data_IF_805526319903
#
_entry.id   IF_805526319903
#
_cell.length_a   1.000
_cell.length_b   1.000
_cell.length_c   1.000
_cell.angle_alpha   90.00
_cell.angle_beta   90.00
_cell.angle_gamma   90.00
#
_symmetry.space_group_name_H-M   'P 1'
#
loop_
_entity.id
_entity.type
_entity.pdbx_description
1 polymer ?
#
# COMPACT_ATOMS: atom_id res chain seq x y z
N UNK A 1 -18.97 22.72 -5.35
CA UNK A 1 -17.98 21.91 -6.01
C UNK A 1 -17.63 20.39 -5.99
N UNK A 2 -18.51 18.96 -6.12
CA UNK A 2 -18.61 17.73 -5.81
C UNK A 2 -16.67 17.73 -5.78
N UNK A 3 -16.22 17.32 -4.84
CA UNK A 3 -14.44 16.47 -5.07
C UNK A 3 -14.41 15.48 -5.61
N UNK A 4 -13.93 14.79 -6.98
CA UNK A 4 -13.66 13.57 -7.79
C UNK A 4 -12.90 12.79 -6.80
N UNK A 5 -13.25 11.73 -6.36
CA UNK A 5 -11.90 10.33 -6.29
C UNK A 5 -11.18 10.11 -7.11
N UNK A 6 -10.14 10.13 -6.56
CA UNK A 6 -8.57 9.45 -7.40
C UNK A 6 -8.08 8.57 -6.45
N UNK A 7 -8.11 7.21 -7.23
CA UNK A 7 -7.60 5.83 -7.15
C UNK A 7 -5.80 6.06 -7.14
N UNK A 8 -5.47 5.39 -5.89
CA UNK A 8 -3.62 5.72 -5.71
C UNK A 8 -3.73 4.56 -6.27
N UNK A 9 -2.30 3.96 -6.71
CA UNK A 9 -2.01 2.75 -6.75
C UNK A 9 -1.63 1.99 -5.41
N UNK A 10 -2.47 1.14 -5.40
CA UNK A 10 -2.72 0.19 -4.09
C UNK A 10 -1.52 -0.79 -3.23
N UNK A 11 -0.61 -0.96 -4.08
CA UNK A 11 0.61 -1.50 -3.46
C UNK A 11 1.64 -0.67 -2.71
N UNK A 12 2.12 -1.28 -1.96
CA UNK A 12 3.18 -0.36 -1.23
C UNK A 12 4.57 -1.05 -2.07
N UNK A 13 4.33 -1.94 -2.77
CA UNK A 13 5.88 -2.53 -3.84
C UNK A 13 6.31 -1.26 -4.55
N UNK A 14 7.40 -2.20 -4.75
CA UNK A 14 8.45 -1.27 -5.25
C UNK A 14 9.22 -0.10 -4.27
N UNK A 15 8.58 0.08 -3.32
CA UNK A 15 9.62 0.52 -2.48
C UNK A 15 8.55 1.96 -1.69
N UNK A 16 6.95 1.62 -1.92
CA UNK A 16 5.81 2.09 -1.01
C UNK A 16 6.28 2.47 0.38
N UNK A 17 4.83 3.21 1.27
CA UNK A 17 5.07 2.85 2.64
C UNK A 17 3.65 2.48 3.41
N UNK A 18 3.79 2.35 4.64
CA UNK A 18 3.10 1.67 5.23
C UNK A 18 3.05 2.34 6.48
N UNK A 19 1.83 3.50 6.69
CA UNK A 19 1.92 4.31 7.26
C UNK A 19 0.59 4.05 8.27
N UNK A 20 0.71 4.16 10.11
CA UNK A 20 -0.05 4.01 10.92
C UNK A 20 -1.30 4.86 11.00
N UNK A 21 -2.72 4.45 11.26
CA UNK A 21 -3.67 5.70 10.76
C UNK A 21 -3.69 5.74 12.84
N UNK A 22 -3.34 7.61 13.29
CA UNK A 22 -3.58 7.83 14.26
C UNK A 22 -4.37 8.22 14.78
N UNK A 23 -4.98 7.57 15.79
CA UNK A 23 -6.24 7.65 16.76
C UNK A 23 -7.07 7.06 16.11
N UNK A 24 -7.04 6.25 15.83
CA UNK A 24 -8.57 5.06 15.37
C UNK A 24 -9.48 4.34 15.77
N UNK A 25 -10.58 4.97 15.28
CA UNK A 25 -11.45 4.80 15.49
C UNK A 25 -11.90 3.57 15.65
N UNK A 26 -11.64 2.49 16.64
CA UNK A 26 -11.89 1.01 17.06
C UNK A 26 -13.02 0.49 16.62
N UNK A 27 -14.39 0.83 16.75
CA UNK A 27 -15.48 0.92 16.57
C UNK A 27 -15.43 0.86 14.48
N UNK A 28 -15.02 1.74 14.30
CA UNK A 28 -14.99 2.06 12.62
C UNK A 28 -14.05 0.97 12.10
N UNK A 29 -12.83 0.79 12.51
CA UNK A 29 -11.77 -0.14 12.18
C UNK A 29 -12.57 -1.93 12.47
N UNK A 30 -13.49 -2.15 13.45
CA UNK A 30 -14.06 -3.42 13.59
C UNK A 30 -15.11 -3.65 12.34
N UNK A 31 -15.73 -2.71 12.05
CA UNK A 31 -17.05 -2.47 10.86
C UNK A 31 -15.99 -3.09 9.63
N UNK A 32 -15.06 -2.74 9.76
CA UNK A 32 -13.99 -3.19 8.09
C UNK A 32 -13.55 -4.40 8.50
N UNK A 33 -13.48 -4.64 9.28
CA UNK A 33 -12.59 -6.13 9.64
C UNK A 33 -13.97 -7.16 8.90
N UNK A 34 -15.07 -7.15 9.47
CA UNK A 34 -15.74 -8.08 9.02
C UNK A 34 -16.34 -7.40 7.55
N UNK A 35 -16.22 -6.48 6.85
CA UNK A 35 -16.60 -6.20 5.78
C UNK A 35 -15.74 -6.13 4.51
N UNK A 36 -14.43 -6.23 4.42
CA UNK A 36 -13.43 -6.25 3.63
C UNK A 36 -12.77 -7.56 2.85
N UNK A 37 -12.88 -7.61 1.95
CA UNK A 37 -12.24 -8.43 1.39
C UNK A 37 -11.11 -8.90 1.32
N UNK A 38 -11.07 -10.54 1.34
CA UNK A 38 -9.42 -11.15 1.81
C UNK A 38 -8.28 -10.38 1.01
N UNK A 39 -7.51 -10.01 1.64
CA UNK A 39 -6.50 -9.20 0.58
C UNK A 39 -5.39 -10.44 -0.04
N UNK A 40 -4.82 -9.73 -1.32
CA UNK A 40 -4.27 -10.09 -1.85
C UNK A 40 -3.24 -11.04 -1.33
N UNK A 41 -2.86 -10.93 -0.68
CA UNK A 41 -1.62 -12.47 0.06
C UNK A 41 -2.28 -13.88 0.96
N UNK A 42 -4.11 -13.97 0.56
CA UNK A 42 -4.78 -14.98 0.56
C UNK A 42 -5.24 -15.34 2.34
N UNK A 43 -5.97 -16.39 2.51
CA UNK A 43 -6.81 -16.47 3.64
C UNK A 43 -5.94 -16.05 4.77
N UNK A 44 -6.03 -15.04 5.91
CA UNK A 44 -4.85 -14.46 7.25
C UNK A 44 -4.43 -13.39 6.84
N UNK A 45 -4.34 -12.40 5.99
CA UNK A 45 -3.39 -11.35 5.27
C UNK A 45 -4.96 -10.14 5.85
N UNK A 46 -3.97 -9.13 6.46
CA UNK A 46 -4.39 -7.92 6.32
C UNK A 46 -6.00 -7.49 5.87
N UNK A 47 -7.36 -7.24 6.37
CA UNK A 47 -8.38 -7.15 5.57
C UNK A 47 -8.01 -5.70 4.66
N UNK A 48 -8.30 -5.64 3.73
CA UNK A 48 -8.20 -4.46 2.93
C UNK A 48 -9.48 -3.51 2.57
N UNK A 49 -10.15 -2.01 3.07
CA UNK A 49 -10.76 -1.35 2.43
C UNK A 49 -10.14 -0.15 1.70
N UNK A 50 -10.98 0.60 1.03
CA UNK A 50 -10.57 1.66 0.18
C UNK A 50 -10.59 3.09 1.25
N UNK A 51 -10.30 3.71 1.34
CA UNK A 51 -9.86 4.85 1.74
C UNK A 51 -9.59 6.66 1.25
N UNK A 52 -10.37 7.28 1.70
CA UNK A 52 -9.96 8.70 1.19
C UNK A 52 -9.43 9.74 1.99
N UNK A 53 -8.68 10.44 1.68
CA UNK A 53 -7.57 11.32 1.94
C UNK A 53 -8.05 12.72 1.94
N UNK A 54 -7.82 13.39 3.31
CA UNK A 54 -8.36 15.09 2.88
C UNK A 54 -7.40 15.96 3.87
N UNK A 55 -7.00 17.14 3.47
CA UNK A 55 -6.35 17.71 4.34
C UNK A 55 -6.97 18.52 5.71
N UNK A 56 -5.84 18.53 7.02
CA UNK A 56 -6.68 18.96 8.01
C UNK A 56 -5.90 19.50 7.94
N UNK A 57 -6.56 21.04 8.33
CA UNK A 57 -6.08 22.38 8.42
C UNK A 57 -5.62 22.65 10.01
N UNK A 58 -5.98 21.74 11.21
CA UNK A 58 -5.67 21.70 11.98
C UNK A 58 -4.89 21.00 12.83
N UNK A 59 -4.28 19.81 12.66
CA UNK A 59 -2.81 19.23 12.70
C UNK A 59 -1.65 19.66 11.43
N UNK A 60 -2.14 20.12 10.61
CA UNK A 60 -1.32 19.95 9.70
C UNK A 60 -1.03 19.23 8.29
N UNK A 61 -1.48 17.88 9.17
CA UNK A 61 -1.63 16.37 8.05
C UNK A 61 -2.66 16.23 7.39
N UNK A 62 -3.13 15.04 7.34
CA UNK A 62 -4.32 14.56 6.87
C UNK A 62 -5.48 13.34 7.56
N UNK A 63 -6.82 13.62 7.26
CA UNK A 63 -7.69 13.13 7.91
C UNK A 63 -8.31 11.70 6.81
N UNK A 64 -8.55 10.77 7.49
CA UNK A 64 -8.58 9.31 6.70
C UNK A 64 -9.98 8.99 6.92
N UNK A 65 -10.93 8.67 6.04
CA UNK A 65 -12.34 8.62 5.76
C UNK A 65 -12.51 6.99 5.08
N UNK A 66 -13.39 6.45 5.68
CA UNK A 66 -13.94 5.50 4.77
C UNK A 66 -15.32 5.66 4.97
N UNK A 67 -16.12 5.68 3.69
CA UNK A 67 -17.14 7.02 3.06
C UNK A 67 -17.51 8.19 3.68
N UNK A 68 -18.45 8.39 4.80
CA UNK A 68 -18.68 9.36 5.56
C UNK A 68 -17.83 8.89 7.46
N UNK A 69 -17.46 8.12 7.44
CA UNK A 69 -16.93 7.42 9.11
C UNK A 69 -15.41 7.97 9.02
N UNK A 70 -14.88 8.83 9.94
CA UNK A 70 -13.38 9.50 10.19
C UNK A 70 -13.09 7.80 10.84
N UNK A 71 -11.86 7.50 10.04
CA UNK A 71 -11.28 6.66 10.82
C UNK A 71 -10.52 6.69 11.63
N UNK A 72 -9.14 8.39 11.10
CA UNK A 72 -8.02 8.78 11.84
C UNK A 72 -7.38 9.67 11.07
N UNK A 73 -6.17 9.83 11.60
CA UNK A 73 -5.45 10.54 11.25
C UNK A 73 -3.70 10.81 10.57
N UNK A 74 -3.66 11.21 10.00
CA UNK A 74 -1.96 10.91 9.12
C UNK A 74 -0.86 12.25 9.54
N UNK A 75 0.12 11.87 10.17
CA UNK A 75 1.12 13.39 10.77
C UNK A 75 1.25 13.87 9.52
N UNK A 76 1.82 15.05 9.78
CA UNK A 76 1.87 16.73 8.87
C UNK A 76 2.83 16.04 8.30
N UNK A 77 4.14 15.15 9.22
CA UNK A 77 5.49 14.99 7.72
C UNK A 77 5.10 14.42 6.52
N UNK A 78 4.11 13.27 6.33
CA UNK A 78 3.72 12.45 5.48
C UNK A 78 3.15 13.38 3.94
N UNK A 79 2.77 14.61 4.23
CA UNK A 79 2.63 15.74 3.60
C UNK A 79 3.75 16.46 2.58
N UNK A 80 4.73 16.04 3.73
CA UNK A 80 6.33 16.91 3.45
C UNK A 80 6.65 15.81 2.68
N UNK A 81 6.55 14.57 2.91
CA UNK A 81 6.72 13.15 2.05
C UNK A 81 6.09 12.72 0.85
N UNK A 82 4.73 13.10 0.54
CA UNK A 82 3.85 13.19 -0.48
C UNK A 82 3.51 14.46 -0.99
N UNK A 83 4.02 15.68 -1.36
CA UNK A 83 3.75 16.74 -2.12
C UNK A 83 2.73 16.49 -3.50
N UNK A 84 2.68 15.76 -3.88
CA UNK A 84 1.91 14.93 -4.81
C UNK A 84 0.06 14.79 -4.36
N UNK A 85 -0.29 14.38 -3.23
CA UNK A 85 -1.02 14.60 -2.70
C UNK A 85 -1.89 15.74 -2.60
N UNK A 86 -0.70 16.79 -2.15
CA UNK A 86 -1.52 18.02 -2.00
C UNK A 86 -1.94 18.81 -3.59
N UNK A 87 -0.75 18.38 -4.28
CA UNK A 87 -1.05 19.08 -6.24
C UNK A 87 -2.43 18.14 -6.23
N UNK A 88 -2.69 17.00 -5.94
CA UNK A 88 -4.16 16.62 -6.32
C UNK A 88 -5.26 17.29 -5.27
N UNK A 89 -5.21 17.76 -4.36
CA UNK A 89 -6.18 18.18 -3.35
C UNK A 89 -6.31 19.47 -4.32
N UNK A 90 -5.03 20.51 -4.25
CA UNK A 90 -5.36 21.22 -5.39
C UNK A 90 -5.80 21.47 -6.65
N UNK A 91 -5.94 20.34 -7.30
CA UNK A 91 -6.80 20.30 -8.60
C UNK A 91 -8.33 19.20 -8.12
N UNK A 92 -8.25 19.63 -6.57
CA UNK A 92 -9.80 19.46 -6.29
C UNK A 92 -10.50 17.59 -6.41
N UNK A 93 -9.13 17.06 -6.39
CA UNK A 93 -9.27 15.52 -6.56
C UNK A 93 -8.86 15.13 -4.83
N UNK A 94 -9.62 14.26 -4.51
CA UNK A 94 -9.69 12.85 -3.08
C UNK A 94 -9.12 11.58 -3.17
N UNK A 95 -7.24 11.49 -3.13
CA UNK A 95 -6.74 10.98 -3.26
C UNK A 95 -7.35 9.71 -2.41
N UNK A 96 -7.44 8.26 -3.21
CA UNK A 96 -8.07 7.10 -2.21
C UNK A 96 -6.80 5.99 -2.36
N UNK A 97 -6.39 5.54 -1.18
CA UNK A 97 -5.61 4.64 -0.89
C UNK A 97 -6.28 3.36 -0.10
N UNK A 98 -5.13 2.20 -0.34
CA UNK A 98 -5.65 1.26 0.75
C UNK A 98 -5.54 1.09 1.86
N UNK A 99 -6.74 0.87 3.36
CA UNK A 99 -6.43 0.83 4.16
C UNK A 99 -6.08 -0.96 4.52
N UNK A 100 -5.08 -1.52 5.50
CA UNK A 100 -4.84 -2.68 6.05
C UNK A 100 -5.17 -2.66 7.11
N UNK A 101 -5.99 -3.77 7.39
CA UNK A 101 -6.54 -3.45 8.84
C UNK A 101 -6.49 -5.11 9.28
N UNK A 102 -5.88 -5.13 10.75
CA UNK A 102 -5.24 -6.27 11.06
C UNK A 102 -5.86 -6.46 12.60
N UNK A 103 -6.49 -7.07 13.00
CA UNK A 103 -6.45 -7.88 14.63
C UNK A 103 -4.77 -8.34 15.21
N UNK A 104 -4.31 -6.97 16.39
CA UNK A 104 -3.53 -7.17 16.99
C UNK A 104 -3.33 -8.48 17.51
N UNK A 105 -2.29 -9.85 17.34
CA UNK A 105 -2.52 -10.79 18.35
C UNK A 105 -2.42 -10.65 20.07
N UNK A 106 -3.32 -11.06 20.80
CA UNK A 106 -3.02 -10.97 22.25
C UNK A 106 -3.41 -10.08 22.93
N UNK A 107 -4.01 -8.86 21.81
CA UNK A 107 -4.36 -7.81 22.70
C UNK A 107 -6.05 -6.93 22.29
N UNK A 108 -6.67 -7.98 21.17
CA UNK A 108 -7.71 -7.87 21.07
C UNK A 108 -7.96 -6.19 20.41
N UNK A 109 -7.23 -5.57 20.18
CA UNK A 109 -6.98 -4.39 19.39
C UNK A 109 -6.93 -4.28 17.85
N UNK A 110 -7.40 -3.72 17.18
CA UNK A 110 -7.47 -3.58 15.94
C UNK A 110 -6.45 -2.44 15.33
N UNK A 111 -5.61 -2.73 14.48
CA UNK A 111 -4.54 -1.68 14.01
C UNK A 111 -5.17 -1.57 12.04
N UNK A 112 -5.14 -0.20 11.94
CA UNK A 112 -5.30 0.24 10.92
C UNK A 112 -4.29 1.49 10.25
N UNK A 113 -3.70 0.62 9.33
CA UNK A 113 -2.28 1.28 8.65
C UNK A 113 -2.91 1.59 7.01
N UNK A 114 -2.70 2.71 6.42
CA UNK A 114 -2.26 2.85 4.82
C UNK A 114 -1.35 2.39 4.16
N UNK A 115 -1.46 1.63 3.08
CA UNK A 115 -0.49 1.52 1.86
C UNK A 115 -0.71 2.58 0.87
N UNK A 116 0.62 3.19 0.73
CA UNK A 116 0.75 4.56 0.10
C UNK A 116 1.78 3.68 -1.27
N UNK A 117 1.38 4.31 -2.24
CA UNK A 117 2.71 3.79 -3.04
C UNK A 117 3.64 4.54 -2.84
N UNK A 118 4.96 4.13 -3.86
CA UNK A 118 6.17 5.78 -3.83
C UNK A 118 5.58 6.76 -4.28
N UNK A 119 5.93 8.09 -3.59
CA UNK A 119 5.88 9.38 -4.01
C UNK A 119 5.83 9.33 -5.66
N UNK A 120 6.60 9.39 -6.44
CA UNK A 120 6.51 9.35 -7.79
C UNK A 120 5.71 8.36 -8.71
N UNK A 121 4.80 7.78 -7.68
CA UNK A 121 3.78 6.55 -8.35
C UNK A 121 2.26 7.47 -7.92
N UNK A 122 2.42 8.09 -7.24
CA UNK A 122 1.22 9.16 -6.63
C UNK A 122 -0.07 9.63 -8.10
N UNK A 123 1.35 10.25 -8.98
CA UNK A 123 0.92 10.93 -10.32
C UNK A 123 1.17 9.95 -11.47
N UNK A 124 0.34 9.51 -12.30
CA UNK A 124 1.06 8.84 -13.41
C UNK A 124 1.85 9.95 -14.25
N UNK A 125 3.01 9.91 -14.87
CA UNK A 125 4.11 10.24 -16.39
C UNK A 125 3.23 11.01 -16.92
N UNK A 126 2.14 9.89 -17.60
CA UNK A 126 1.33 9.56 -19.08
C UNK A 126 -0.28 10.22 -18.34
N UNK A 127 -0.65 10.79 -19.57
CA UNK A 127 -2.36 11.34 -19.41
C UNK A 127 -3.15 10.07 -19.80
N UNK A 128 -4.45 10.04 -18.52
CA UNK A 128 -5.28 8.97 -19.14
C UNK A 128 -5.18 9.43 -20.63
N UNK A 129 -5.54 8.07 -21.46
CA UNK A 129 -6.44 8.01 -22.95
C UNK A 129 -7.57 9.06 -22.89
N UNK A 130 -7.85 10.08 -24.94
CA UNK A 130 -9.16 10.86 -24.49
C UNK A 130 -9.97 9.97 -24.86
N UNK A 131 -10.00 8.61 -25.36
CA UNK A 131 -11.16 7.94 -25.98
C UNK A 131 -11.94 7.33 -24.34
N UNK A 132 -12.78 7.01 -24.56
CA UNK A 132 -13.51 6.14 -23.33
C UNK A 132 -12.63 4.70 -23.16
N UNK A 133 -12.21 4.73 -22.07
CA UNK A 133 -10.99 3.27 -21.25
C UNK A 133 -11.66 3.04 -20.08
N UNK A 134 -11.41 1.91 -19.82
CA UNK A 134 -11.32 0.75 -18.85
C UNK A 134 -9.84 0.76 -17.61
N UNK A 135 -9.81 0.94 -16.22
CA UNK A 135 -8.19 0.20 -15.90
C UNK A 135 -8.71 -0.76 -15.99
N UNK A 136 -7.62 -1.63 -16.36
CA UNK A 136 -7.44 -3.03 -15.65
C UNK A 136 -7.70 -3.55 -14.28
N UNK A 137 -7.95 -4.08 -13.73
CA UNK A 137 -8.53 -4.65 -12.57
C UNK A 137 -7.08 -5.26 -12.01
N UNK A 138 -6.43 -4.60 -10.93
CA UNK A 138 -5.18 -4.60 -10.51
C UNK A 138 -4.82 -6.07 -9.66
N UNK A 139 -3.73 -6.90 -10.03
CA UNK A 139 -3.24 -7.55 -10.13
C UNK A 139 -1.92 -7.78 -9.42
N UNK A 140 -1.26 -9.43 -9.65
CA UNK A 140 0.44 -9.43 -9.54
C UNK A 140 1.16 -8.28 -10.36
N UNK A 141 2.05 -8.52 -10.02
CA UNK A 141 3.28 -7.30 -11.20
C UNK A 141 3.67 -8.51 -12.21
N UNK A 142 3.47 -8.03 -13.46
CA UNK A 142 4.14 -9.08 -14.66
C UNK A 142 5.04 -8.27 -15.58
N UNK A 143 5.79 -8.96 -15.83
CA UNK A 143 7.06 -8.00 -16.55
C UNK A 143 6.86 -7.75 -17.38
N UNK A 144 7.35 -6.53 -18.35
CA UNK A 144 7.09 -6.41 -19.77
C UNK A 144 8.34 -6.40 -20.25
N UNK A 145 8.55 -6.95 -21.46
CA UNK A 145 9.78 -6.87 -22.01
C UNK A 145 9.69 -5.95 -23.07
N UNK A 146 10.79 -5.05 -22.60
CA UNK A 146 10.99 -3.84 -22.89
C UNK A 146 11.67 -3.96 -24.72
N UNK A 147 12.89 -4.79 -24.61
CA UNK A 147 13.17 -4.81 -25.38
C UNK A 147 12.52 -5.14 -26.92
N UNK A 148 11.26 -5.72 -27.08
CA UNK A 148 10.20 -5.63 -27.72
C UNK A 148 9.42 -4.23 -28.03
N UNK A 149 9.68 -3.20 -27.72
CA UNK A 149 9.23 -1.40 -27.80
C UNK A 149 9.90 -0.94 -28.60
N UNK A 150 9.63 -0.02 -29.05
CA UNK A 150 10.13 1.68 -29.48
C UNK A 150 10.20 2.47 -28.51
N UNK A 151 9.58 2.53 -27.44
CA UNK A 151 9.47 3.95 -26.57
C UNK A 151 11.06 4.35 -26.12
N UNK A 152 11.46 5.40 -26.34
CA UNK A 152 12.55 5.73 -25.46
C UNK A 152 12.72 5.69 -24.18
N UNK A 153 13.76 5.64 -23.80
CA UNK A 153 13.96 5.08 -21.89
C UNK A 153 13.27 5.46 -21.02
N UNK A 154 12.60 4.04 -20.81
CA UNK A 154 11.88 4.87 -19.72
C UNK A 154 12.59 5.12 -18.15
N UNK A 155 11.73 6.35 -17.80
CA UNK A 155 12.36 7.01 -16.21
C UNK A 155 12.52 5.90 -15.42
N UNK A 156 13.75 5.33 -14.64
CA UNK A 156 13.23 4.72 -13.28
C UNK A 156 11.98 5.16 -12.50
N UNK A 157 11.89 4.24 -11.74
CA UNK A 157 10.73 4.97 -11.10
C UNK A 157 9.88 5.81 -10.84
N UNK A 158 9.18 5.69 -11.88
CA UNK A 158 8.06 6.22 -12.51
C UNK A 158 6.52 5.28 -12.99
N UNK A 159 5.86 5.93 -13.02
CA UNK A 159 4.44 4.87 -13.05
C UNK A 159 3.59 5.40 -14.41
N UNK A 160 3.57 4.32 -15.22
CA UNK A 160 2.60 5.22 -16.48
C UNK A 160 1.26 4.78 -16.77
N UNK A 161 0.56 5.67 -17.56
CA UNK A 161 -0.56 4.39 -17.85
C UNK A 161 -0.92 4.00 -19.02
N UNK A 162 -0.81 3.12 -19.19
CA UNK A 162 -0.55 1.99 -20.58
C UNK A 162 -1.55 1.46 -20.91
N UNK A 163 -2.07 2.25 -22.33
CA UNK A 163 -2.74 0.75 -23.05
C UNK A 163 -2.23 -0.35 -23.57
N UNK A 164 -3.18 -1.00 -22.99
CA UNK A 164 -2.61 -2.33 -23.34
C UNK A 164 -3.67 -3.20 -24.19
N UNK A 165 -3.22 -3.64 -25.83
CA UNK A 165 -3.87 -4.24 -27.04
C UNK A 165 -3.37 -6.09 -27.34
N UNK A 166 -4.32 -6.83 -27.71
CA UNK A 166 -3.89 -8.28 -28.21
C UNK A 166 -3.71 -8.07 -29.37
N UNK A 167 -2.17 -8.44 -29.81
CA UNK A 167 -1.81 -8.88 -31.41
C UNK A 167 -1.50 -10.55 -31.36
N UNK A 168 -2.15 -11.29 -32.12
CA UNK A 168 -1.79 -12.46 -31.97
C UNK A 168 -1.35 -13.21 -31.01
N UNK A 169 -2.67 -12.96 -30.03
CA UNK A 169 -2.59 -13.86 -28.50
C UNK A 169 -1.39 -13.30 -27.60
N UNK A 170 -0.76 -11.57 -28.13
CA UNK A 170 0.66 -11.20 -27.20
C UNK A 170 0.23 -10.03 -26.62
N UNK A 171 -0.03 -9.89 -24.85
CA UNK A 171 -0.83 -8.57 -24.51
C UNK A 171 0.77 -7.63 -24.73
N UNK A 172 0.64 -6.67 -25.81
CA UNK A 172 1.57 -5.27 -26.11
C UNK A 172 1.11 -4.48 -24.98
N UNK A 173 1.99 -3.04 -24.57
CA UNK A 173 1.68 -2.15 -23.94
C UNK A 173 2.57 -1.18 -24.75
N UNK A 174 1.40 0.47 -24.86
CA UNK A 174 1.77 1.40 -25.24
C UNK A 174 1.40 2.27 -24.40
N UNK A 175 2.34 3.27 -24.53
CA UNK A 175 2.20 4.76 -23.50
C UNK A 175 2.78 6.10 -24.79
N UNK A 176 1.63 6.73 -24.50
CA UNK A 176 1.68 8.00 -25.59
C UNK A 176 2.01 7.89 -27.25
N UNK A 177 2.79 8.02 -27.72
CA UNK A 177 3.23 7.53 -29.02
C UNK A 177 3.56 6.31 -29.33
N UNK A 178 4.54 5.72 -28.55
CA UNK A 178 5.33 4.42 -28.48
C UNK A 178 4.72 3.43 -27.60
N UNK A 179 5.32 2.11 -28.04
CA UNK A 179 5.17 0.70 -27.44
C UNK A 179 6.00 0.93 -26.59
N UNK A 180 5.60 0.76 -25.33
CA UNK A 180 6.26 0.32 -23.90
C UNK A 180 7.30 -1.32 -24.08
N UNK A 181 6.90 -2.11 -24.78
CA UNK A 181 7.14 -3.74 -25.19
C UNK A 181 5.81 -4.90 -24.77
N UNK A 182 6.46 -6.03 -24.85
CA UNK A 182 5.28 -6.83 -24.69
C UNK A 182 5.35 -8.07 -23.51
N UNK A 183 4.06 -8.33 -23.05
CA UNK A 183 4.10 -9.20 -21.87
C UNK A 183 4.67 -10.96 -22.33
N UNK A 184 5.18 -11.26 -21.37
CA UNK A 184 5.13 -12.77 -21.97
C UNK A 184 4.04 -13.64 -21.91
N UNK A 185 4.26 -14.71 -22.70
CA UNK A 185 3.07 -15.43 -23.28
C UNK A 185 2.02 -16.05 -22.43
N UNK A 186 2.35 -16.70 -21.41
CA UNK A 186 1.45 -16.32 -19.96
C UNK A 186 1.04 -15.82 -19.40
N UNK A 187 1.67 -14.22 -19.05
CA UNK A 187 1.01 -13.29 -18.87
C UNK A 187 -0.13 -12.42 -19.35
N UNK A 188 0.83 -12.83 -20.83
CA UNK A 188 -0.23 -12.45 -21.84
C UNK A 188 -1.68 -13.37 -21.89
N UNK A 189 -1.59 -14.59 -21.54
CA UNK A 189 -2.93 -15.19 -21.90
C UNK A 189 -3.77 -15.01 -20.65
N UNK A 190 -3.39 -14.63 -19.74
CA UNK A 190 -4.01 -14.38 -18.19
C UNK A 190 -4.93 -13.04 -18.51
N UNK A 191 -4.00 -12.52 -18.79
CA UNK A 191 -4.84 -10.61 -19.16
C UNK A 191 -5.88 -10.72 -20.42
N UNK A 192 -5.61 -11.82 -21.33
CA UNK A 192 -6.17 -11.27 -22.65
C UNK A 192 -7.92 -11.45 -22.56
N UNK A 193 -8.30 -11.81 -21.84
CA UNK A 193 -9.90 -12.16 -21.97
C UNK A 193 -10.41 -10.81 -21.38
N UNK A 194 -9.82 -10.54 -20.08
CA UNK A 194 -10.53 -8.82 -19.86
C UNK A 194 -10.14 -8.01 -20.65
N UNK A 195 -8.82 -7.59 -21.24
CA UNK A 195 -8.57 -6.72 -22.61
C UNK A 195 -9.60 -6.91 -23.76
N UNK A 196 -9.32 -8.09 -24.21
CA UNK A 196 -10.68 -8.63 -25.70
C UNK A 196 -11.66 -8.13 -25.05
N UNK A 197 -12.54 -7.96 -23.82
CA UNK A 197 -13.58 -8.15 -22.91
C UNK A 197 -14.26 -6.57 -23.31
N UNK A 198 -12.92 -5.64 -22.31
CA UNK A 198 -13.02 -3.96 -22.71
C UNK A 198 -13.18 -3.79 -24.27
N UNK A 199 -12.36 -4.11 -25.19
CA UNK A 199 -12.57 -3.83 -26.72
C UNK A 199 -13.89 -4.20 -26.86
N UNK A 200 -14.26 -4.95 -27.06
CA UNK A 200 -16.01 -5.49 -26.81
C UNK A 200 -16.92 -4.54 -26.64
N UNK A 201 -16.57 -3.98 -25.84
CA UNK A 201 -17.21 -2.53 -25.40
C UNK A 201 -17.17 -1.63 -25.47
N UNK A 202 -16.19 -1.32 -26.68
CA UNK A 202 -15.99 -0.02 -27.33
C UNK A 202 -14.76 0.75 -26.08
N UNK A 203 -14.27 0.16 -25.25
CA UNK A 203 -12.98 0.62 -24.12
C UNK A 203 -11.76 0.22 -24.53
N UNK A 204 -11.37 1.49 -24.54
CA UNK A 204 -9.72 1.41 -23.89
C UNK A 204 -9.11 0.76 -23.11
N UNK A 205 -8.76 -0.35 -22.90
CA UNK A 205 -8.08 -1.44 -21.77
C UNK A 205 -6.45 -0.75 -21.41
N UNK A 206 -6.46 -0.27 -20.03
CA UNK A 206 -5.67 0.28 -19.96
C UNK A 206 -4.78 -0.14 -18.05
N UNK A 207 -3.84 -0.35 -18.62
CA UNK A 207 -3.14 -1.20 -17.41
C UNK A 207 -2.10 -0.05 -16.34
N UNK A 208 -1.88 0.02 -15.33
CA UNK A 208 -1.11 0.72 -14.61
C UNK A 208 0.37 -0.09 -14.75
N UNK A 209 2.23 0.25 -15.18
CA UNK A 209 3.11 0.22 -15.67
C UNK A 209 3.40 0.99 -14.81
N UNK A 210 4.69 0.26 -14.32
CA UNK A 210 5.50 1.27 -13.28
C UNK A 210 6.90 0.41 -13.93
N UNK A 211 8.31 1.30 -13.86
CA UNK A 211 9.12 1.20 -13.30
C UNK A 211 9.83 0.46 -12.40
N UNK A 212 10.84 -0.12 -11.58
CA UNK A 212 11.71 -0.25 -10.71
C UNK A 212 13.15 0.86 -10.98
N UNK A 213 13.68 0.78 -9.78
CA UNK A 213 15.05 1.72 -9.81
C UNK A 213 15.94 1.05 -10.56
N UNK A 214 15.98 -0.08 -11.80
CA UNK A 214 16.83 -1.30 -12.52
C UNK A 214 16.34 -0.06 -13.65
N UNK A 215 15.08 0.27 -14.19
CA UNK A 215 14.59 0.51 -15.19
C UNK A 215 13.74 -0.46 -16.31
N UNK A 216 13.41 -1.53 -14.90
CA UNK A 216 12.63 -3.02 -15.64
C UNK A 216 11.59 -2.68 -15.24
N UNK A 217 10.27 -2.51 -16.35
CA UNK A 217 9.04 -2.28 -16.31
C UNK A 217 8.03 -3.28 -16.18
N UNK A 218 7.03 -2.99 -15.26
CA UNK A 218 5.97 -4.11 -14.65
C UNK A 218 4.38 -3.53 -14.94
N UNK A 219 3.79 -4.34 -15.43
CA UNK A 219 2.04 -4.22 -15.79
C UNK A 219 1.94 -4.84 -14.34
N UNK A 220 0.94 -3.90 -13.24
CA UNK A 220 -0.29 -4.83 -12.68
C UNK A 220 -1.42 -4.84 -13.14
N UNK A 221 -1.51 -6.41 -13.32
CA UNK A 221 -2.73 -6.73 -14.32
C UNK A 221 -3.51 -8.15 -13.27
N UNK A 222 -4.38 -8.19 -13.04
CA UNK A 222 -5.19 -9.34 -11.85
C UNK A 222 -5.36 -10.91 -13.91
N UNK A 223 -4.77 -11.71 -12.77
CA UNK A 223 -5.77 -12.79 -14.41
C UNK A 223 -7.32 -12.72 -14.47
N UNK A 224 -7.54 -13.08 -15.52
CA UNK A 224 -9.00 -13.16 -15.99
C UNK A 224 -9.89 -13.91 -15.10
N UNK A 225 -8.91 -15.11 -14.80
CA UNK A 225 -9.63 -16.28 -13.98
C UNK A 225 -10.02 -15.73 -12.58
N UNK A 226 -9.34 -14.76 -12.36
CA UNK A 226 -9.51 -14.51 -10.51
C UNK A 226 -10.65 -13.26 -10.65
N UNK A 227 -11.11 -13.06 -11.39
CA UNK A 227 -11.66 -11.82 -11.56
C UNK A 227 -13.28 -11.92 -11.36
N UNK A 228 -13.94 -11.50 -10.36
CA UNK A 228 -15.33 -11.38 -9.70
C UNK A 228 -16.16 -11.00 -11.14
N UNK A 229 -17.38 -11.55 -11.24
CA UNK A 229 -18.29 -10.78 -12.56
C UNK A 229 -18.12 -9.58 -12.48
N UNK A 230 -18.52 -9.06 -11.31
CA UNK A 230 -18.33 -7.48 -11.33
C UNK A 230 -17.49 -6.50 -11.76
N UNK A 231 -16.40 -6.94 -12.30
CA UNK A 231 -14.61 -6.29 -12.57
C UNK A 231 -15.05 -6.67 -14.25
N UNK A 232 -16.06 -7.79 -14.90
CA UNK A 232 -16.32 -7.45 -16.31
C UNK A 232 -17.33 -6.13 -16.66
N UNK A 233 -17.61 -5.07 -15.84
CA UNK A 233 -18.39 -4.21 -15.92
C UNK A 233 -17.61 -3.18 -15.34
N UNK A 234 -16.41 -2.47 -15.98
CA UNK A 234 -15.37 -1.61 -15.16
C UNK A 234 -16.24 -0.11 -15.64
N UNK A 235 -15.89 0.99 -14.61
CA UNK A 235 -16.09 2.24 -14.43
C UNK A 235 -15.34 2.75 -15.65
N UNK A 236 -16.39 3.64 -16.69
CA UNK A 236 -15.71 4.25 -17.44
C UNK A 236 -14.69 5.34 -16.88
N UNK A 237 -13.53 5.83 -17.36
CA UNK A 237 -12.64 6.33 -17.26
C UNK A 237 -12.22 7.41 -15.40
N UNK A 238 -11.84 6.00 -15.11
CA UNK A 238 -12.01 6.03 -13.65
C UNK A 238 -10.95 7.14 -12.50
N UNK A 239 -10.04 7.03 -13.39
CA UNK A 239 -8.91 8.42 -13.40
C UNK A 239 -9.29 9.91 -13.88
N UNK A 240 -9.55 10.50 -13.45
CA UNK A 240 -9.50 12.37 -13.81
C UNK A 240 -8.01 12.47 -14.05
N UNK A 241 -8.11 13.27 -15.11
CA UNK A 241 -6.80 14.18 -15.57
C UNK A 241 -6.41 14.62 -14.35
N UNK A 242 -5.10 14.22 -13.98
CA UNK A 242 -3.94 14.88 -12.58
C UNK A 242 -3.19 15.56 -13.66
N UNK A 243 -2.51 16.93 -12.96
CA UNK A 243 -0.83 16.85 -13.52
C UNK A 243 -0.35 17.07 -12.82
N UNK A 244 1.29 16.48 -13.06
CA UNK A 244 1.91 17.07 -11.50
C UNK A 244 1.89 18.50 -11.32
N UNK A 245 2.80 19.37 -10.59
CA UNK A 245 3.07 20.25 -10.71
C UNK A 245 3.99 20.92 -11.11
N UNK A 246 3.54 21.81 -11.59
CA UNK A 246 4.53 22.78 -12.50
C UNK A 246 6.04 23.25 -11.80
N UNK A 247 7.04 22.31 -12.13
CA UNK A 247 8.10 22.26 -11.56
C UNK A 247 8.35 20.80 -11.38
N UNK A 248 7.83 20.27 -10.83
CA UNK A 248 8.70 18.38 -11.49
C UNK A 248 8.99 18.09 -12.86
N UNK A 249 9.06 18.84 -13.71
CA UNK A 249 9.32 18.46 -15.25
C UNK A 249 10.60 19.49 -15.36
N UNK A 250 10.67 20.55 -14.77
CA UNK A 250 12.18 21.25 -15.20
C UNK A 250 13.12 21.23 -14.34
N UNK A 251 12.81 20.44 -12.96
CA UNK A 251 13.67 20.59 -11.86
C UNK A 251 14.80 19.02 -12.07
N UNK A 252 14.84 18.44 -12.82
CA UNK A 252 15.82 17.41 -12.93
C UNK A 252 16.82 17.44 -13.48
N UNK A 253 16.90 18.99 -14.57
CA UNK A 253 18.31 19.35 -15.38
C UNK A 253 18.53 20.37 -14.82
N UNK A 254 18.33 20.94 -13.70
CA UNK A 254 18.75 22.72 -13.95
C UNK A 254 18.85 22.78 -12.41
N UNK A 255 19.77 23.45 -11.75
CA UNK A 255 20.56 23.37 -10.47
C UNK A 255 19.57 24.81 -9.80
N UNK A 256 18.73 24.33 -8.73
CA UNK A 256 17.47 25.21 -7.66
C UNK A 256 18.53 26.58 -7.42
N UNK A 257 18.67 27.95 -7.88
CA UNK A 257 18.77 29.14 -8.03
C UNK A 257 17.97 29.77 -7.44
N UNK A 258 17.99 30.53 -6.11
CA UNK A 258 17.82 31.43 -5.30
C UNK A 258 18.08 32.42 -4.89
N UNK A 259 17.80 33.56 -6.07
CA UNK A 259 18.49 34.87 -5.26
C UNK A 259 17.25 35.37 -4.19
N UNK A 260 18.57 35.62 -2.97
CA UNK A 260 17.95 35.88 -1.71
C UNK A 260 17.81 37.36 -1.39
N UNK A 261 16.91 37.98 -0.71
CA UNK A 261 16.29 39.13 -0.46
C UNK A 261 17.07 40.32 -0.58
N UNK A 262 18.54 40.25 -0.67
CA UNK A 262 19.79 41.03 -0.44
C UNK A 262 20.66 40.97 -1.70
N UNK A 263 20.31 40.42 -2.53
CA UNK A 263 20.86 40.49 -3.88
C UNK A 263 22.08 39.37 -3.87
N UNK A 264 21.84 38.71 -2.72
CA UNK A 264 23.01 37.26 -3.13
C UNK A 264 22.08 35.97 -3.13
N UNK A 265 22.92 34.77 -3.98
CA UNK A 265 22.26 34.11 -4.61
C UNK A 265 22.49 32.76 -4.17
N UNK A 266 21.89 31.86 -4.08
CA UNK A 266 21.65 29.98 -3.63
C UNK A 266 22.14 29.30 -4.61
N UNK A 267 23.09 28.65 -4.57
CA UNK A 267 22.99 27.35 -5.54
C UNK A 267 22.72 25.90 -4.90
N UNK A 268 21.90 25.89 -4.91
CA UNK A 268 21.56 23.92 -4.39
C UNK A 268 21.93 22.66 -5.23
N UNK A 269 22.96 22.34 -5.12
CA UNK A 269 23.78 21.31 -5.47
C UNK A 269 22.99 19.92 -5.17
N UNK A 270 22.77 18.95 -5.35
CA UNK A 270 22.57 18.13 -4.80
C UNK A 270 23.42 16.54 -5.63
N UNK A 271 23.95 16.20 -4.30
CA UNK A 271 25.27 15.69 -3.96
C UNK A 271 25.84 14.58 -4.76
N UNK A 272 24.95 14.24 -6.32
CA UNK A 272 25.77 13.10 -6.81
C UNK A 272 26.25 13.82 -7.91
N UNK A 273 25.84 15.13 -8.24
CA UNK A 273 27.25 15.94 -9.53
C UNK A 273 28.01 16.61 -8.90
N UNK A 274 28.49 16.22 -7.80
CA UNK A 274 29.91 16.89 -7.04
C UNK A 274 30.83 15.75 -7.75
N UNK A 275 31.00 14.70 -8.23
CA UNK A 275 32.17 13.55 -8.34
C UNK A 275 32.62 13.40 -9.65
N UNK A 276 33.21 14.94 -10.25
CA UNK A 276 34.40 15.41 -10.83
C UNK A 276 35.35 16.04 -9.74
N UNK A 277 36.06 15.54 -9.40
CA UNK A 277 37.56 15.19 -8.65
C UNK A 277 38.11 16.53 -9.89
N UNK A 278 37.99 17.76 -8.74
CA UNK A 278 38.84 19.08 -9.66
C UNK A 278 40.10 18.22 -9.75
N UNK A 279 40.68 17.90 -11.49
CA UNK A 279 41.76 17.63 -11.15
C UNK A 279 42.99 18.72 -10.76
N UNK A 280 43.70 18.14 -9.92
CA UNK A 280 44.75 19.11 -9.29
C UNK A 280 45.81 20.12 -9.94
N UNK A 281 45.76 20.77 -10.46
CA UNK A 281 46.69 21.14 -11.04
C UNK A 281 48.05 21.51 -10.18
N UNK A 282 48.81 21.12 -9.99
CA UNK A 282 50.05 20.91 -9.56
C UNK A 282 50.77 22.43 -10.17
N UNK A 283 50.82 23.50 -8.82
CA UNK A 283 51.73 24.06 -8.33
C UNK A 283 51.43 25.65 -7.57
N UNK A 284 50.72 25.86 -6.38
CA UNK A 284 50.68 26.54 -5.61
C UNK A 284 50.39 26.14 -4.20
N UNK A 285 51.52 27.26 -3.86
CA UNK A 285 51.63 26.72 -2.01
C UNK A 285 50.03 27.09 -1.49
N UNK A 286 49.33 26.21 -1.14
CA UNK A 286 48.71 26.29 -0.10
C UNK A 286 48.89 26.96 0.58
N UNK A 287 48.57 28.58 1.03
CA UNK A 287 48.23 29.53 2.30
C UNK A 287 47.20 29.01 3.40
N UNK A 288 47.56 28.60 4.45
CA UNK A 288 46.81 28.14 5.89
C UNK A 288 45.79 29.49 5.72
N UNK A 289 44.29 29.11 5.75
CA UNK A 289 43.11 29.69 5.72
C UNK A 289 43.01 30.23 6.98
N UNK A 290 43.85 30.99 7.83
CA UNK A 290 43.45 31.46 9.14
C UNK A 290 42.01 31.90 9.50
N UNK A 291 41.26 31.29 9.81
CA UNK A 291 39.82 31.71 10.31
C UNK A 291 39.77 32.86 10.61
N UNK A 292 38.64 33.73 10.52
CA UNK A 292 38.32 34.84 10.98
C UNK A 292 38.40 35.27 12.46
N UNK A 293 37.66 34.05 12.98
CA UNK A 293 37.45 34.04 14.46
C UNK A 293 38.42 33.95 15.50
N UNK A 294 39.51 33.80 14.96
CA UNK A 294 40.87 34.00 15.56
C UNK A 294 41.17 35.22 16.58
N UNK A 295 40.70 36.08 15.56
CA UNK A 295 40.88 37.32 16.07
C UNK A 295 39.97 38.45 16.70
N UNK A 296 38.57 37.22 16.88
CA UNK A 296 37.23 38.06 16.98
C UNK A 296 37.37 38.47 18.90
N UNK A 297 37.73 39.94 18.64
CA UNK A 297 37.99 40.25 20.40
C UNK A 297 36.34 40.54 20.98
N UNK A 298 36.11 40.32 22.37
CA UNK A 298 35.03 40.71 23.04
C UNK A 298 35.61 42.05 23.20
N UNK A 299 34.29 43.03 23.26
CA UNK A 299 34.58 44.03 23.81
C UNK A 299 34.97 44.76 24.99
N UNK A 300 35.68 43.70 25.50
CA UNK A 300 36.60 43.83 26.38
C UNK A 300 38.11 43.64 26.23
N UNK A 301 38.63 43.36 25.12
CA UNK A 301 39.79 43.43 24.31
C UNK A 301 40.63 42.02 24.68
N UNK A 302 39.54 41.19 25.09
CA UNK A 302 39.70 39.82 25.21
C UNK A 302 39.59 38.92 23.87
N UNK A 303 39.75 38.22 23.68
CA UNK A 303 39.69 36.18 22.43
C UNK A 303 38.32 36.02 23.17
N UNK A 304 37.87 35.21 22.27
CA UNK A 304 36.47 34.65 22.35
C UNK A 304 36.84 33.31 22.92
N UNK A 305 38.15 32.79 22.69
CA UNK A 305 38.71 31.45 23.11
C UNK A 305 38.72 31.45 24.88
N UNK A 306 39.25 32.71 25.22
CA UNK A 306 39.89 32.21 26.55
C UNK A 306 38.52 32.48 27.34
N UNK A 307 37.66 33.30 27.06
CA UNK A 307 36.10 33.80 27.71
C UNK A 307 35.55 32.39 28.00
N UNK A 308 35.82 31.68 27.06
CA UNK A 308 35.02 29.97 27.43
C UNK A 308 36.03 29.17 27.89
N UNK A 309 37.10 29.50 28.45
CA UNK A 309 37.43 28.61 29.05
C UNK A 309 37.44 29.31 31.01
N UNK A 310 37.00 29.77 31.14
CA UNK A 310 37.06 30.58 32.53
C UNK A 310 35.48 30.52 33.40
N UNK A 311 34.66 29.99 32.46
CA UNK A 311 33.27 29.65 33.25
C UNK A 311 32.96 28.01 33.40
N UNK A 312 34.35 27.46 33.44
CA UNK A 312 33.92 26.05 33.70
C UNK A 312 33.33 26.01 35.48
N UNK A 313 31.95 26.72 35.91
CA UNK A 313 30.90 26.39 36.87
C UNK A 313 30.04 25.18 36.66
N UNK A 314 30.58 24.41 37.45
CA UNK A 314 29.50 23.13 37.65
C UNK A 314 27.89 23.47 37.25
N UNK A 315 27.30 22.77 36.68
CA UNK A 315 25.58 23.19 36.84
C UNK A 315 24.83 22.90 37.90
N UNK A 316 24.38 23.88 38.45
CA UNK A 316 23.51 23.30 39.88
C UNK A 316 21.92 22.76 39.54
N UNK A 317 21.82 21.23 39.38
CA UNK A 317 20.88 20.76 39.17
C UNK A 317 19.24 21.69 40.33
N UNK A 318 18.35 21.66 39.16
CA UNK A 318 17.19 22.13 39.81
C UNK A 318 16.26 21.03 40.53
N UNK A 319 15.86 21.41 41.80
CA UNK A 319 15.41 20.48 42.87
C UNK A 319 13.73 20.56 42.04
N UNK A 320 13.37 18.92 41.84
CA UNK A 320 12.24 18.76 41.38
C UNK A 320 11.24 18.74 42.30
N UNK A 321 10.25 19.89 42.55
CA UNK A 321 8.90 20.39 42.98
C UNK A 321 7.55 19.18 42.86
N UNK A 322 7.92 18.22 44.04
CA UNK A 322 6.51 17.49 43.47
C UNK A 322 5.70 17.94 44.03
N UNK A 323 4.64 17.97 42.96
CA UNK A 323 3.23 18.34 42.84
C UNK A 323 2.29 17.11 43.49
N UNK A 324 1.80 18.04 44.66
CA UNK A 324 0.84 16.54 45.53
C UNK A 324 -0.65 16.66 44.07
N UNK A 325 -1.15 15.82 44.05
CA UNK A 325 -2.39 15.82 43.39
C UNK A 325 -3.04 15.40 44.51
N UNK A 326 -4.58 16.10 44.13
CA UNK A 326 -5.31 15.93 45.46
C UNK A 326 -6.36 14.94 44.71
N UNK A 327 -6.68 13.59 45.53
CA UNK A 327 -7.64 12.93 45.00
C UNK A 327 -9.10 12.83 45.72
N UNK A 328 -9.89 13.96 44.98
CA UNK A 328 -11.13 14.16 44.99
C UNK A 328 -12.15 13.67 44.38
N UNK A 329 -13.04 12.49 44.51
CA UNK A 329 -14.46 12.56 44.84
C UNK A 329 -14.63 11.73 43.09
N UNK A 330 -14.97 10.86 42.99
CA UNK A 330 -15.98 10.25 42.39
C UNK A 330 -16.99 9.57 42.81
N UNK A 331 -18.40 10.07 42.40
CA UNK A 331 -19.63 9.89 43.35
C UNK A 331 -20.16 8.26 42.04
N UNK A 332 -20.84 7.43 42.81
CA UNK A 332 -21.10 6.11 42.83
C UNK A 332 -22.03 6.12 41.87
N UNK A 333 -22.36 5.34 40.72
CA UNK A 333 -23.26 4.38 39.93
C UNK A 333 -24.61 4.87 39.95
N UNK A 334 -24.88 4.92 38.86
CA UNK A 334 -26.48 4.52 37.87
C UNK A 334 -26.79 3.85 37.10
N UNK A 335 -27.18 2.30 37.94
CA UNK A 335 -27.88 1.48 36.61
C UNK A 335 -28.65 1.75 35.61
N UNK A 336 -28.71 1.56 34.69
CA UNK A 336 -29.79 1.66 33.83
C UNK A 336 -30.46 0.53 33.49
N UNK A 337 -31.92 0.61 34.31
CA UNK A 337 -33.30 -0.09 34.31
C UNK A 337 -33.63 -0.36 33.04
N UNK A 338 -34.18 -1.92 33.05
CA UNK A 338 -33.84 -2.59 31.64
C UNK A 338 -35.45 -2.30 31.31
N UNK A 339 -36.15 -2.32 29.96
CA UNK A 339 -36.91 -2.06 29.43
C UNK A 339 -37.23 -3.02 28.10
N UNK A 340 -38.61 -3.61 28.38
CA UNK A 340 -39.03 -4.98 27.48
C UNK A 340 -38.81 -5.42 26.38
N UNK A 341 -38.86 -6.71 26.85
CA UNK A 341 -39.24 -7.45 25.43
C UNK A 341 -39.82 -7.41 24.06
N UNK A 342 -39.62 -7.15 22.87
CA UNK A 342 -40.10 -7.18 21.87
C UNK A 342 -39.50 -8.44 21.07
N UNK A 343 -40.81 -9.29 21.10
CA UNK A 343 -41.10 -10.29 20.16
C UNK A 343 -40.92 -10.52 18.10
N UNK A 344 -39.92 -11.00 18.09
CA UNK A 344 -40.27 -11.24 16.75
C UNK A 344 -39.14 -12.04 15.76
N UNK A 345 -39.81 -13.05 15.16
CA UNK A 345 -39.37 -14.12 14.23
C UNK A 345 -38.05 -15.08 14.65
N UNK A 346 -37.98 -16.35 15.31
CA UNK A 346 -37.12 -17.34 15.41
C UNK A 346 -36.75 -17.43 13.81
N UNK A 347 -35.63 -17.14 13.50
CA UNK A 347 -34.78 -18.03 12.14
C UNK A 347 -34.52 -19.12 12.50
N UNK A 348 -34.63 -20.42 11.58
CA UNK A 348 -33.91 -21.14 12.41
C UNK A 348 -32.36 -21.75 12.48
N UNK A 349 -32.18 -21.31 13.33
CA UNK A 349 -30.84 -21.64 14.42
C UNK A 349 -29.95 -22.66 13.82
N UNK A 350 -29.06 -22.25 12.50
CA UNK A 350 -28.15 -23.53 11.69
C UNK A 350 -27.21 -23.81 12.79
N UNK A 351 -27.15 -25.30 13.34
CA UNK A 351 -26.45 -25.46 14.27
C UNK A 351 -24.93 -25.58 13.67
N UNK A 352 -24.01 -25.25 14.53
CA UNK A 352 -23.26 -24.30 14.49
C UNK A 352 -21.68 -25.70 14.22
N UNK A 353 -22.31 -27.14 14.16
CA UNK A 353 -21.93 -28.34 14.19
C UNK A 353 -21.33 -28.19 12.91
N UNK A 354 -22.14 -28.32 11.25
CA UNK A 354 -21.75 -28.43 10.21
C UNK A 354 -20.40 -27.85 9.89
N UNK A 355 -20.27 -26.68 10.21
CA UNK A 355 -18.90 -25.54 9.75
C UNK A 355 -17.98 -26.93 10.35
N UNK A 356 -17.97 -27.19 11.71
CA UNK A 356 -16.88 -27.99 12.36
C UNK A 356 -16.93 -28.98 11.41
N UNK A 357 -17.48 -29.82 11.13
CA UNK A 357 -17.16 -30.92 10.58
C UNK A 357 -16.95 -30.71 9.12
N UNK A 358 -16.59 -29.68 8.19
CA UNK A 358 -16.36 -29.27 7.30
C UNK A 358 -14.74 -29.16 7.19
N UNK A 359 -13.99 -28.13 8.21
CA UNK A 359 -13.02 -27.68 8.52
C UNK A 359 -12.14 -29.13 9.18
N UNK A 360 -13.10 -29.78 9.89
CA UNK A 360 -12.18 -30.92 10.02
C UNK A 360 -11.79 -31.96 9.11
N UNK A 361 -13.23 -32.01 8.21
CA UNK A 361 -12.89 -32.69 6.91
C UNK A 361 -12.06 -32.36 6.34
N UNK A 362 -11.35 -30.92 5.49
CA UNK A 362 -10.98 -30.66 4.73
C UNK A 362 -9.52 -30.74 5.48
N UNK A 363 -9.34 -30.76 6.73
CA UNK A 363 -7.64 -30.41 7.11
C UNK A 363 -6.99 -32.06 7.47
N UNK A 364 -8.32 -33.03 7.96
CA UNK A 364 -7.78 -34.35 7.47
C UNK A 364 -7.29 -34.66 6.27
N UNK A 365 -7.74 -34.38 5.36
CA UNK A 365 -7.62 -34.56 3.85
C UNK A 365 -6.28 -33.97 3.52
N UNK A 366 -6.52 -32.88 4.22
CA UNK A 366 -4.82 -32.52 3.25
C UNK A 366 -3.76 -32.97 4.24
N UNK A 367 -3.74 -33.36 5.59
CA UNK A 367 -2.37 -34.01 6.60
C UNK A 367 -3.02 -35.46 5.55
N UNK A 368 -3.74 -36.32 5.11
CA UNK A 368 -3.45 -37.65 4.56
C UNK A 368 -2.78 -37.25 3.32
N UNK A 369 -3.16 -36.07 2.38
CA UNK A 369 -2.01 -36.47 1.18
C UNK A 369 -0.98 -35.84 1.35
N UNK A 370 -0.26 -35.00 2.54
CA UNK A 370 0.72 -34.72 2.75
C UNK A 370 1.82 -35.87 3.46
N UNK A 371 1.04 -36.58 4.19
CA UNK A 371 1.92 -38.15 4.82
C UNK A 371 1.98 -38.83 3.53
N UNK A 372 0.93 -39.27 2.51
CA UNK A 372 1.18 -40.03 1.63
C UNK A 372 2.24 -39.28 0.48
N UNK A 373 2.53 -38.49 0.15
CA UNK A 373 3.28 -37.64 -0.77
C UNK A 373 4.92 -38.09 0.16
N UNK A 374 4.62 -37.89 1.54
CA UNK A 374 6.03 -37.42 2.44
C UNK A 374 6.80 -38.97 2.05
N UNK A 375 6.01 -40.28 2.42
CA UNK A 375 6.25 -41.56 1.96
C UNK A 375 6.41 -41.49 0.58
N UNK A 376 6.05 -41.29 -0.48
CA UNK A 376 6.68 -41.29 -1.48
C UNK A 376 7.97 -40.89 -2.25
N UNK A 377 7.85 -39.71 -1.55
CA UNK A 377 9.50 -38.85 -1.83
C UNK A 377 10.32 -39.52 -0.68
N UNK A 378 10.38 -39.80 0.03
CA UNK A 378 11.44 -40.32 1.54
C UNK A 378 10.41 -41.16 2.65
N UNK A 379 10.83 -42.43 2.20
CA UNK A 379 10.29 -43.57 3.33
C UNK A 379 11.27 -43.44 5.03
N UNK A 380 12.09 -42.87 4.99
CA UNK A 380 12.98 -43.11 6.38
C UNK A 380 11.92 -42.46 7.13
N UNK A 381 11.65 -40.97 7.33
CA UNK A 381 11.42 -40.51 8.12
C UNK A 381 10.36 -40.68 8.81
N UNK A 382 9.20 -41.66 8.53
CA UNK A 382 7.90 -42.29 8.91
C UNK A 382 8.06 -43.54 9.62
N UNK A 383 8.79 -44.03 9.08
CA UNK A 383 9.15 -45.55 9.31
C UNK A 383 9.95 -45.65 11.16
N UNK A 384 10.80 -44.32 11.25
CA UNK A 384 11.67 -44.31 12.52
C UNK A 384 10.56 -43.46 13.58
N UNK A 385 9.38 -42.95 13.13
CA UNK A 385 8.15 -42.38 13.93
C UNK A 385 7.12 -43.55 13.87
N UNK A 386 7.66 -44.74 13.42
CA UNK A 386 6.59 -46.36 13.97
C UNK A 386 5.25 -45.77 13.44
N UNK A 387 4.79 -45.22 12.24
CA UNK A 387 3.52 -45.20 11.66
C UNK A 387 3.44 -46.35 10.90
N UNK A 388 2.66 -46.78 11.55
CA UNK A 388 1.85 -48.27 10.46
C UNK A 388 1.30 -47.55 9.03
N UNK A 389 1.74 -48.35 8.26
CA UNK A 389 0.88 -47.62 6.44
C UNK A 389 -0.12 -47.28 6.59
N UNK A 390 -0.90 -48.39 7.46
CA UNK A 390 -2.51 -47.94 7.78
C UNK A 390 -3.20 -47.06 7.72
N UNK A 391 -2.38 -46.25 8.55
CA UNK A 391 -2.99 -44.67 9.27
C UNK A 391 -3.22 -44.27 8.28
N UNK A 392 -2.45 -43.92 7.02
CA UNK A 392 -2.63 -42.94 5.79
C UNK A 392 -3.60 -43.19 5.42
N UNK A 393 -4.24 -44.43 4.65
CA UNK A 393 -4.88 -44.99 4.10
C UNK A 393 -6.19 -45.05 4.81
N UNK A 394 -6.37 -44.76 6.67
CA UNK A 394 -6.94 -44.80 6.89
C UNK A 394 -7.12 -43.11 7.47
N UNK A 395 -6.71 -42.57 7.64
CA UNK A 395 -7.10 -40.87 7.63
C UNK A 395 -7.29 -39.87 6.33
N UNK A 396 -7.28 -40.72 5.24
CA UNK A 396 -7.94 -40.02 3.81
C UNK A 396 -9.05 -40.99 3.70
N UNK A 397 -9.44 -42.08 4.16
CA UNK A 397 -10.81 -42.41 4.17
C UNK A 397 -11.30 -41.86 4.52
N UNK A 398 -11.06 -41.81 6.44
CA UNK A 398 -11.68 -40.61 6.90
C UNK A 398 -12.35 -39.45 6.76
N UNK A 399 -11.28 -38.51 6.09
CA UNK A 399 -11.31 -37.54 5.16
C UNK A 399 -12.37 -37.54 4.25
N UNK A 400 -12.51 -38.00 3.49
CA UNK A 400 -13.31 -38.78 2.23
C UNK A 400 -14.38 -38.83 2.77
N UNK A 401 -14.77 -39.62 3.91
CA UNK A 401 -16.00 -40.13 4.38
C UNK A 401 -16.66 -38.64 5.00
N UNK A 402 -16.04 -38.01 5.98
CA UNK A 402 -16.66 -36.81 6.38
C UNK A 402 -17.03 -35.71 5.47
N UNK A 403 -16.20 -35.60 4.37
CA UNK A 403 -16.36 -34.59 3.39
C UNK A 403 -17.41 -34.64 2.36
N UNK A 404 -18.45 -36.30 2.21
CA UNK A 404 -18.94 -36.97 1.55
C UNK A 404 -20.15 -36.65 2.26
N UNK A 405 -19.91 -36.94 3.49
CA UNK A 405 -21.08 -36.98 4.82
C UNK A 405 -21.90 -35.09 4.83
N UNK A 406 -20.21 -33.97 4.89
CA UNK A 406 -20.58 -32.70 4.79
C UNK A 406 -21.65 -32.42 3.41
N UNK A 407 -21.32 -32.72 2.16
CA UNK A 407 -21.77 -32.35 0.76
C UNK A 407 -23.29 -33.08 0.86
N UNK A 408 -23.51 -34.34 1.54
CA UNK A 408 -24.54 -34.58 1.41
C UNK A 408 -25.85 -34.10 2.36
N UNK A 409 -25.60 -33.35 3.53
CA UNK A 409 -26.10 -33.12 4.29
C UNK A 409 -26.31 -31.59 3.46
N UNK A 410 -25.34 -30.78 2.98
CA UNK A 410 -25.53 -29.35 2.09
C UNK A 410 -26.94 -29.67 1.40
N UNK A 411 -26.76 -30.77 0.26
CA UNK A 411 -27.48 -31.08 -0.62
C UNK A 411 -29.14 -31.57 -0.13
N UNK A 412 -29.26 -32.10 0.91
CA UNK A 412 -30.44 -32.67 1.54
C UNK A 412 -30.78 -30.91 2.54
N UNK A 413 -30.56 -30.25 2.72
CA UNK A 413 -31.38 -28.62 3.37
C UNK A 413 -31.35 -27.96 2.09
N UNK A 414 -31.20 -28.16 1.31
CA UNK A 414 -31.31 -26.91 -0.22
C UNK A 414 -32.13 -27.55 -1.42
N UNK A 415 -33.11 -28.47 -1.29
CA UNK A 415 -33.92 -29.18 -2.07
C UNK A 415 -34.54 -28.06 -3.36
N UNK A 416 -34.50 -26.63 -3.24
CA UNK A 416 -34.73 -25.65 -4.37
C UNK A 416 -34.42 -25.40 -5.53
N UNK A 417 -32.99 -25.57 -5.45
CA UNK A 417 -31.84 -25.35 -6.72
C UNK A 417 -32.22 -26.15 -7.86
N UNK A 418 -33.88 -26.29 -8.29
CA UNK A 418 -33.60 -27.23 -9.41
C UNK A 418 -35.15 -27.09 -9.84
N UNK A 419 -35.07 -25.70 -10.89
CA UNK A 419 -35.71 -25.51 -12.30
C UNK A 419 -35.44 -24.57 -12.75
#
# INVERSE_FOLDING_TARGET
>A
MSFQPYPLLPSAAFGGATVAIEGAAQGALFDLLDAAAPGLEGPGGPSQAAVTLVPDPASGGLKVFHGRSKLGQLPASLREAYPQLDTLTGQQLRPQARALISLTPGRGTIRGELALPRPSFVIPATPPPAEPWALLPEGPAREVDTATGDAAELEPGRQYLARVTVIDGIAVLAAGEGSLGSLGPEDSADVRDIVSHYEALDLVAVGRAVTNSEGRLFLFAAATIDLDPSALEPPISPLPDARPAAGDEEQADSPDLAELPDGNWKLTLVGEDVSEGIATTETGRLRAITSPVRYALNPDGTTVLEAGRRTGGEPERPEAETAQFDEGLVPAEEEPKAAPEASGEERPRRSPGWIAALVFGIVALVAGAGLAIARAVDPEPLAELGVPGWIDIAVLAAGTALTVLAAVILARENPSGGR
#
